data_IF_111726978827
#
_entry.id   IF_111726978827
#
_cell.length_a   1.000
_cell.length_b   1.000
_cell.length_c   1.000
_cell.angle_alpha   90.00
_cell.angle_beta   90.00
_cell.angle_gamma   90.00
#
_symmetry.space_group_name_H-M   'P 1'
#
loop_
_entity.id
_entity.type
_entity.pdbx_description
1 polymer ?
#
# COMPACT_ATOMS: atom_id res chain seq x y z
N UNK A 1 6.56 30.81 2.47
CA UNK A 1 5.35 30.84 2.45
C UNK A 1 4.01 29.35 2.10
N UNK A 2 4.81 28.40 2.72
CA UNK A 2 4.36 27.17 2.99
C UNK A 2 3.28 26.99 3.52
N UNK A 3 3.22 27.67 4.64
CA UNK A 3 1.37 27.60 5.16
C UNK A 3 0.05 27.56 4.56
N UNK A 4 0.79 28.45 3.26
CA UNK A 4 -0.66 28.83 2.47
C UNK A 4 -0.84 27.67 1.21
N UNK A 5 -0.06 26.23 1.33
CA UNK A 5 -0.24 24.81 0.70
C UNK A 5 -0.65 23.94 1.66
N UNK A 6 -0.62 24.20 2.99
CA UNK A 6 -1.12 22.85 3.86
C UNK A 6 -2.23 22.70 4.05
N UNK A 7 -3.14 21.85 3.79
CA UNK A 7 -4.15 21.40 4.07
C UNK A 7 -4.54 21.76 5.44
N UNK A 8 -4.88 23.00 6.58
CA UNK A 8 -4.65 23.03 7.42
C UNK A 8 -6.05 22.23 8.42
N UNK A 9 -5.70 21.63 9.20
CA UNK A 9 -6.79 20.83 10.24
C UNK A 9 -6.61 21.74 11.32
N UNK A 10 -7.43 22.51 10.86
CA UNK A 10 -8.62 23.64 12.04
C UNK A 10 -8.35 22.36 13.44
N UNK A 11 -7.48 23.16 14.25
CA UNK A 11 -7.99 21.89 16.24
C UNK A 11 -8.74 23.51 16.14
N UNK A 12 -10.04 22.89 16.52
CA UNK A 12 -11.13 23.66 17.12
C UNK A 12 -11.32 22.75 18.31
N UNK A 13 -11.09 24.19 19.76
CA UNK A 13 -10.92 23.98 20.79
C UNK A 13 -12.40 23.82 21.16
N UNK A 14 -13.62 23.64 20.96
CA UNK A 14 -15.31 23.39 21.31
C UNK A 14 -15.71 22.77 19.69
N UNK A 15 -16.41 21.55 19.35
CA UNK A 15 -16.96 21.51 18.32
C UNK A 15 -18.36 21.92 18.77
N UNK A 16 -19.00 22.81 17.84
CA UNK A 16 -20.79 22.67 17.58
C UNK A 16 -20.86 21.27 16.69
N UNK A 17 -21.40 20.44 17.07
CA UNK A 17 -21.54 19.52 16.23
C UNK A 17 -23.13 19.14 16.13
N UNK A 18 -22.93 19.47 14.24
CA UNK A 18 -24.27 18.96 13.77
C UNK A 18 -24.71 17.60 14.14
N UNK A 19 -25.29 16.76 14.96
CA UNK A 19 -25.49 15.88 15.07
C UNK A 19 -26.20 14.85 13.77
N UNK A 20 -24.60 13.97 13.26
CA UNK A 20 -25.04 13.02 11.66
C UNK A 20 -25.37 12.28 12.84
N UNK A 21 -26.72 11.28 11.71
CA UNK A 21 -27.26 10.42 11.94
C UNK A 21 -26.20 8.83 12.12
N UNK A 22 -26.60 8.10 13.98
CA UNK A 22 -25.76 7.30 13.76
C UNK A 22 -25.84 6.31 12.66
N UNK A 23 -24.27 6.24 11.88
CA UNK A 23 -24.12 5.25 11.65
C UNK A 23 -23.74 3.94 12.07
N UNK A 24 -24.03 2.56 11.35
CA UNK A 24 -23.34 1.63 12.27
C UNK A 24 -21.67 1.70 12.59
N UNK A 25 -21.79 1.40 14.14
CA UNK A 25 -20.50 1.80 14.41
C UNK A 25 -18.87 1.22 13.09
N UNK A 26 -19.34 1.72 12.12
CA UNK A 26 -17.77 2.04 11.69
C UNK A 26 -16.25 1.98 12.11
N UNK A 27 -15.22 1.36 11.89
CA UNK A 27 -14.14 1.99 12.62
C UNK A 27 -13.64 2.72 11.40
N UNK A 28 -12.77 3.34 12.40
CA UNK A 28 -11.45 4.31 11.48
C UNK A 28 -10.70 3.30 10.59
N UNK A 29 -10.00 3.83 9.58
CA UNK A 29 -9.35 2.86 8.96
C UNK A 29 -8.23 4.03 8.37
N UNK A 30 -7.11 3.15 9.26
CA UNK A 30 -5.67 4.11 9.23
C UNK A 30 -4.53 2.57 8.33
N UNK A 31 -4.15 2.75 7.03
CA UNK A 31 -3.19 2.01 6.55
C UNK A 31 -2.26 3.15 6.19
N UNK A 32 -0.77 2.13 6.89
CA UNK A 32 0.90 3.32 7.16
C UNK A 32 1.23 2.00 6.20
N UNK A 33 2.44 2.27 4.78
CA UNK A 33 3.07 1.64 4.52
C UNK A 33 4.45 1.99 3.98
N UNK A 34 5.25 1.14 3.48
CA UNK A 34 6.70 1.85 3.76
C UNK A 34 6.94 0.66 2.28
N UNK A 35 7.68 1.78 1.18
CA UNK A 35 7.92 1.13 -0.19
C UNK A 35 8.90 0.31 0.12
N UNK A 36 9.27 -0.57 -0.77
CA UNK A 36 10.43 -1.58 -0.83
C UNK A 36 11.11 -2.51 0.27
N UNK A 37 9.76 -2.61 1.31
CA UNK A 37 10.69 -3.74 2.42
C UNK A 37 10.06 -4.61 2.56
N UNK A 38 10.54 -6.03 2.28
CA UNK A 38 9.81 -7.20 3.27
C UNK A 38 9.48 -7.96 4.34
N UNK A 39 8.82 -7.95 4.68
CA UNK A 39 8.42 -8.67 5.67
C UNK A 39 10.24 -8.93 6.75
N UNK A 40 10.99 -9.77 6.17
CA UNK A 40 12.40 -10.12 6.85
C UNK A 40 12.96 -9.10 6.71
N UNK A 41 12.90 -8.31 5.96
CA UNK A 41 13.96 -6.83 6.20
C UNK A 41 12.71 -6.09 7.36
N UNK A 42 11.80 -5.95 7.53
CA UNK A 42 11.19 -5.29 8.23
C UNK A 42 11.86 -5.91 9.72
N UNK A 43 11.72 -6.90 10.07
CA UNK A 43 11.74 -7.91 11.04
C UNK A 43 13.30 -7.22 11.70
N UNK A 44 14.64 -7.06 10.59
CA UNK A 44 15.90 -7.22 10.82
C UNK A 44 15.95 -5.87 10.90
N UNK A 45 15.52 -4.71 10.41
CA UNK A 45 15.75 -3.30 10.22
C UNK A 45 14.74 -2.24 11.27
N UNK A 46 14.05 -2.64 11.62
CA UNK A 46 12.71 -2.15 12.27
C UNK A 46 12.31 -3.52 13.70
N UNK A 47 13.33 -3.59 14.42
CA UNK A 47 12.97 -4.79 15.35
C UNK A 47 12.67 -4.08 16.66
N UNK A 48 12.52 -2.79 16.95
CA UNK A 48 11.72 -2.33 17.94
C UNK A 48 10.28 -2.21 17.67
N UNK A 49 9.79 -1.88 16.27
CA UNK A 49 8.45 -1.21 15.72
C UNK A 49 8.13 -3.07 15.75
N UNK A 50 8.83 -3.90 15.17
CA UNK A 50 8.29 -5.58 14.83
C UNK A 50 8.27 -6.03 16.05
N UNK A 51 9.03 -6.12 17.53
CA UNK A 51 8.79 -6.45 18.61
C UNK A 51 7.19 -5.96 19.43
N UNK A 52 7.38 -4.51 19.26
CA UNK A 52 5.71 -3.88 19.53
C UNK A 52 4.15 -4.16 18.68
N UNK A 53 4.92 -4.74 17.52
CA UNK A 53 3.67 -5.29 16.91
C UNK A 53 3.30 -6.86 17.47
N UNK A 54 4.26 -7.60 17.19
CA UNK A 54 4.45 -9.05 17.53
C UNK A 54 3.97 -9.53 19.07
N UNK A 55 4.24 -8.62 19.84
CA UNK A 55 4.07 -8.29 20.99
C UNK A 55 2.44 -8.06 21.85
N UNK A 56 2.33 -6.84 20.92
CA UNK A 56 0.94 -6.20 21.05
C UNK A 56 -0.45 -7.06 21.15
N UNK A 57 -0.80 -7.11 22.05
CA UNK A 57 -2.23 -7.36 22.02
C UNK A 57 -3.51 -6.72 20.72
N UNK A 58 -4.09 -7.50 20.22
CA UNK A 58 -4.95 -7.31 19.02
C UNK A 58 -4.16 -6.54 17.14
N UNK A 59 -3.00 -6.83 17.23
CA UNK A 59 -2.04 -6.84 16.00
C UNK A 59 -2.00 -8.97 15.37
N UNK A 60 -2.63 -8.41 14.19
CA UNK A 60 -2.45 -9.99 13.52
C UNK A 60 -1.39 -9.68 12.46
N UNK A 61 -0.18 -10.54 12.11
CA UNK A 61 0.40 -10.66 11.15
C UNK A 61 0.46 -11.72 10.32
N UNK A 62 -0.18 -10.75 9.25
CA UNK A 62 -0.39 -12.03 7.47
C UNK A 62 0.77 -12.64 7.22
N UNK A 63 1.18 -13.68 7.43
CA UNK A 63 2.20 -14.15 6.89
C UNK A 63 2.58 -14.47 5.41
N UNK A 64 1.09 -14.86 4.82
CA UNK A 64 1.20 -15.35 3.40
C UNK A 64 0.51 -13.94 2.56
N UNK A 65 1.11 -13.13 3.08
CA UNK A 65 0.04 -11.92 2.38
C UNK A 65 1.41 -11.77 0.69
N UNK A 66 0.80 -11.51 -0.22
CA UNK A 66 1.94 -11.71 -1.41
C UNK A 66 1.36 -10.34 -2.50
N UNK A 67 2.76 -10.46 -2.80
CA UNK A 67 2.27 -8.97 -3.90
C UNK A 67 1.86 -9.56 -4.94
N UNK A 68 1.35 -8.97 -6.46
CA UNK A 68 0.85 -8.92 -7.37
C UNK A 68 1.67 -8.98 -8.44
N UNK A 69 2.62 -7.58 -8.21
CA UNK A 69 3.24 -7.31 -9.54
C UNK A 69 4.97 -6.55 -8.64
N UNK A 70 5.54 -6.37 -9.79
CA UNK A 70 6.92 -5.96 -9.50
C UNK A 70 7.11 -4.00 -8.51
N UNK A 71 6.19 -3.79 -8.91
CA UNK A 71 6.57 -2.03 -8.38
C UNK A 71 5.49 -1.55 -7.72
N UNK A 72 5.48 -0.32 -6.74
CA UNK A 72 4.57 0.06 -5.92
C UNK A 72 3.16 0.40 -6.72
N UNK A 73 3.17 1.01 -7.86
CA UNK A 73 2.32 1.21 -8.69
C UNK A 73 0.69 0.29 -8.88
N UNK A 74 1.56 -1.07 -9.48
CA UNK A 74 0.58 -1.98 -9.87
C UNK A 74 0.56 -3.49 -8.27
N UNK A 75 0.82 -2.76 -7.19
CA UNK A 75 0.41 -3.45 -6.29
C UNK A 75 -0.45 -2.69 -5.22
N UNK A 76 -0.01 -1.54 -5.33
CA UNK A 76 -1.00 -0.21 -4.51
C UNK A 76 -2.52 -0.52 -5.67
N UNK A 77 -2.72 -0.05 -6.87
CA UNK A 77 -3.76 -0.50 -7.57
C UNK A 77 -4.89 -1.16 -7.17
N UNK A 78 -4.45 -2.74 -6.85
CA UNK A 78 -5.80 -3.31 -6.39
C UNK A 78 -6.18 -3.54 -5.17
N UNK A 79 -5.12 -2.98 -4.69
CA UNK A 79 -5.24 -2.98 -2.88
C UNK A 79 -6.49 -1.87 -3.04
N UNK A 80 -6.13 -0.80 -3.42
CA UNK A 80 -6.98 0.62 -3.46
C UNK A 80 -8.42 0.31 -4.58
N UNK A 81 -8.00 -0.07 -5.37
CA UNK A 81 -9.54 -0.38 -6.05
C UNK A 81 -10.17 -1.42 -6.57
N UNK A 82 -9.34 -2.20 -6.44
CA UNK A 82 -10.17 -4.03 -6.40
C UNK A 82 -9.69 -4.82 -7.62
N UNK A 83 -9.27 -3.59 -8.76
CA UNK A 83 -8.79 -4.16 -10.13
C UNK A 83 -7.47 -4.29 -10.06
N UNK A 84 -7.28 -4.81 -11.64
CA UNK A 84 -5.89 -5.04 -11.98
C UNK A 84 -5.46 -3.72 -13.02
N UNK A 85 -4.53 -3.03 -13.05
CA UNK A 85 -3.89 -1.71 -13.76
C UNK A 85 -4.64 -1.99 -15.10
N UNK A 86 -4.66 -3.20 -15.74
CA UNK A 86 -4.90 -3.46 -17.11
C UNK A 86 -6.03 -3.69 -17.41
N UNK A 87 -7.05 -3.12 -16.26
CA UNK A 87 -8.81 -3.43 -16.34
C UNK A 87 -8.99 -2.50 -16.36
N UNK A 88 -7.91 -0.93 -16.31
CA UNK A 88 -8.66 0.68 -15.81
C UNK A 88 -7.70 1.58 -16.82
N UNK A 89 -6.23 0.98 -17.30
CA UNK A 89 -5.46 2.29 -17.11
C UNK A 89 -4.10 1.34 -18.43
N UNK A 90 -3.49 1.87 -19.17
CA UNK A 90 -2.71 1.36 -20.36
C UNK A 90 -1.28 3.23 -20.15
N UNK A 91 -0.01 2.30 -20.99
CA UNK A 91 1.24 3.83 -20.30
C UNK A 91 0.53 4.48 -21.85
N UNK A 92 -0.16 4.28 -22.87
CA UNK A 92 -0.69 4.83 -23.63
C UNK A 92 -1.85 6.20 -23.80
N UNK A 93 -3.20 5.49 -22.52
CA UNK A 93 -3.38 6.63 -21.86
C UNK A 93 -2.91 7.98 -21.10
N UNK A 94 -3.47 8.70 -22.20
CA UNK A 94 -2.96 10.27 -21.46
C UNK A 94 -3.41 11.02 -20.58
N UNK A 95 -4.09 10.16 -19.52
CA UNK A 95 -5.82 10.59 -18.64
C UNK A 95 -5.02 10.60 -17.04
N UNK A 96 -5.85 11.12 -16.40
CA UNK A 96 -5.74 11.38 -15.23
C UNK A 96 -6.69 10.34 -14.34
N UNK A 97 -5.68 9.72 -13.26
CA UNK A 97 -6.85 9.12 -12.52
C UNK A 97 -7.93 9.18 -11.57
N UNK A 98 -8.59 10.41 -11.77
CA UNK A 98 -10.14 10.41 -11.51
C UNK A 98 -10.81 9.66 -12.06
N UNK A 99 -11.00 9.18 -12.68
CA UNK A 99 -12.15 7.95 -13.00
C UNK A 99 -11.79 6.44 -12.29
N UNK A 100 -10.56 6.31 -11.73
CA UNK A 100 -10.83 4.75 -10.76
C UNK A 100 -10.99 4.70 -10.15
N UNK A 101 -11.96 3.88 -9.52
CA UNK A 101 -13.32 3.01 -8.52
C UNK A 101 -11.75 3.19 -6.91
N UNK A 102 -11.37 4.35 -6.29
CA UNK A 102 -10.42 3.91 -5.35
C UNK A 102 -11.27 4.06 -4.17
N UNK A 103 -10.97 3.37 -3.83
CA UNK A 103 -12.08 2.92 -2.05
C UNK A 103 -12.10 3.92 -1.00
N UNK A 104 -11.35 4.90 -1.11
CA UNK A 104 -11.41 6.06 -0.21
C UNK A 104 -12.94 6.73 -0.83
N UNK A 105 -13.17 6.64 -2.17
CA UNK A 105 -14.18 7.66 -2.70
C UNK A 105 -15.64 6.73 -1.96
N UNK A 106 -15.44 5.51 -1.83
CA UNK A 106 -16.76 4.93 -1.31
C UNK A 106 -16.53 5.31 0.04
N UNK A 107 -15.11 5.29 0.69
CA UNK A 107 -15.73 5.87 2.32
C UNK A 107 -15.81 7.26 2.43
N UNK A 108 -15.57 8.19 1.52
CA UNK A 108 -15.84 9.39 1.49
C UNK A 108 -17.30 9.40 1.41
N UNK A 109 -17.96 9.07 0.42
CA UNK A 109 -19.13 8.65 0.03
C UNK A 109 -19.78 8.59 0.98
N UNK A 110 -19.54 7.33 2.16
CA UNK A 110 -20.78 7.08 3.72
C UNK A 110 -20.07 8.15 4.48
N UNK A 111 -19.68 9.42 4.12
CA UNK A 111 -19.20 10.32 4.95
C UNK A 111 -18.11 9.85 6.12
N UNK A 112 -17.28 9.15 5.77
CA UNK A 112 -15.95 9.56 6.57
C UNK A 112 -15.24 10.50 5.37
N UNK A 113 -14.23 11.23 6.47
CA UNK A 113 -12.75 12.04 5.96
C UNK A 113 -11.97 11.21 5.58
N UNK A 114 -10.98 11.50 4.08
CA UNK A 114 -10.02 10.98 3.48
C UNK A 114 -9.26 11.59 3.68
N UNK A 115 -8.01 10.83 3.85
CA UNK A 115 -6.44 11.32 3.81
C UNK A 115 -5.64 10.54 2.97
N UNK A 116 -4.99 11.66 1.77
CA UNK A 116 -3.98 10.50 1.33
C UNK A 116 -2.75 11.43 1.39
N UNK A 117 -1.45 10.73 1.96
CA UNK A 117 -0.36 11.33 2.12
C UNK A 117 0.69 10.34 1.66
N UNK A 118 1.32 10.58 0.58
CA UNK A 118 2.68 10.61 -0.11
C UNK A 118 3.79 10.87 -0.19
N UNK A 119 5.37 10.27 0.29
CA UNK A 119 6.84 11.27 0.41
C UNK A 119 6.79 10.69 -0.52
N UNK A 120 8.27 11.94 -0.98
CA UNK A 120 8.46 11.76 -2.64
C UNK A 120 7.76 11.92 -3.55
N UNK A 121 7.02 13.72 -3.95
CA UNK A 121 6.34 14.31 -4.63
C UNK A 121 6.06 13.68 -5.96
N UNK A 122 7.73 13.45 -6.14
CA UNK A 122 7.82 13.52 -8.00
C UNK A 122 7.55 11.72 -8.08
N UNK A 123 8.30 11.28 -7.43
CA UNK A 123 8.29 9.54 -7.39
C UNK A 123 6.88 9.19 -6.77
N UNK A 124 5.61 9.63 -6.53
CA UNK A 124 4.34 9.03 -5.88
C UNK A 124 4.00 8.31 -7.03
N UNK A 125 3.25 6.97 -6.15
CA UNK A 125 2.70 6.09 -6.88
C UNK A 125 1.69 6.89 -8.31
N UNK A 126 1.05 7.35 -8.02
CA UNK A 126 0.15 7.69 -9.13
C UNK A 126 0.81 9.31 -10.12
N UNK A 127 1.59 9.51 -9.46
CA UNK A 127 2.44 10.86 -10.11
C UNK A 127 3.90 10.75 -11.43
N UNK A 128 4.49 9.40 -10.98
CA UNK A 128 5.38 9.04 -11.42
C UNK A 128 5.37 8.93 -13.02
N UNK A 129 6.36 9.30 -14.00
CA UNK A 129 5.82 9.36 -15.41
C UNK A 129 4.42 9.38 -15.87
N UNK A 130 3.74 9.41 -14.82
CA UNK A 130 1.83 9.65 -15.08
C UNK A 130 1.11 11.03 -14.58
N UNK A 131 0.22 11.17 -15.15
CA UNK A 131 -0.43 12.83 -14.71
C UNK A 131 -1.17 13.04 -13.73
N UNK A 132 -1.24 11.77 -12.49
CA UNK A 132 -1.49 11.95 -11.49
C UNK A 132 -3.54 12.14 -11.08
N UNK A 133 -3.56 13.34 -11.00
CA UNK A 133 -4.80 13.58 -10.69
C UNK A 133 -4.96 14.68 -11.12
N UNK A 134 -6.34 15.13 -11.30
CA UNK A 134 -6.75 16.42 -11.99
C UNK A 134 -7.49 17.10 -10.30
N UNK A 135 -8.25 16.48 -9.86
CA UNK A 135 -8.24 17.38 -8.42
C UNK A 135 -8.20 16.48 -7.33
N UNK A 136 -7.78 16.85 -6.34
CA UNK A 136 -7.62 16.65 -5.32
C UNK A 136 -8.29 14.83 -5.09
N UNK A 137 -7.28 14.26 -4.71
CA UNK A 137 -8.33 12.37 -5.00
C UNK A 137 -9.25 12.43 -3.40
N UNK A 138 -8.96 12.98 -2.34
CA UNK A 138 -9.33 13.14 -1.28
C UNK A 138 -9.61 13.99 -0.04
N UNK A 139 -9.86 14.33 0.64
CA UNK A 139 -10.73 15.66 1.72
C UNK A 139 -9.24 16.08 2.18
N UNK A 140 -8.21 15.46 2.31
CA UNK A 140 -6.91 16.05 2.75
C UNK A 140 -5.71 15.04 1.97
N UNK A 141 -5.20 16.16 0.92
CA UNK A 141 -4.40 15.83 -0.46
C UNK A 141 -2.47 16.23 0.12
N UNK A 142 -1.53 15.55 0.67
CA UNK A 142 -0.79 16.69 1.35
C UNK A 142 0.41 16.80 -0.10
N UNK A 143 -0.14 16.13 -1.23
CA UNK A 143 1.47 16.04 -2.33
C UNK A 143 1.86 17.81 -2.61
N UNK A 144 0.24 19.20 -2.51
CA UNK A 144 0.84 20.11 -2.72
C UNK A 144 1.62 20.66 -1.76
N UNK A 145 1.54 20.16 -0.52
CA UNK A 145 2.74 20.44 0.21
C UNK A 145 3.92 20.29 0.25
N UNK A 146 4.13 18.55 -0.21
CA UNK A 146 5.18 17.91 -0.18
C UNK A 146 5.78 18.62 -1.56
N UNK A 147 5.22 18.87 -2.62
CA UNK A 147 6.04 19.81 -3.92
C UNK A 147 6.72 20.72 -3.34
N UNK A 148 6.03 21.83 -2.54
CA UNK A 148 6.05 23.24 -2.03
C UNK A 148 7.50 22.89 -1.07
N UNK A 149 7.43 21.87 -0.33
CA UNK A 149 8.81 21.48 0.96
C UNK A 149 9.81 21.22 0.16
N UNK A 150 9.31 19.85 -0.85
CA UNK A 150 11.14 19.14 -1.64
C UNK A 150 12.25 20.18 -2.34
N UNK A 151 11.49 21.27 -2.85
CA UNK A 151 12.21 21.97 -3.33
C UNK A 151 13.26 23.35 -2.35
N UNK A 152 13.23 22.87 -1.16
CA UNK A 152 13.75 23.65 -0.03
C UNK A 152 14.42 22.10 1.22
N UNK A 153 14.44 21.50 0.64
CA UNK A 153 14.72 19.80 1.42
C UNK A 153 16.13 19.49 1.31
N UNK A 154 17.16 19.49 2.05
CA UNK A 154 18.44 19.39 1.93
C UNK A 154 18.77 18.11 2.98
N UNK A 155 18.71 17.22 2.20
CA UNK A 155 19.76 15.79 2.91
C UNK A 155 18.48 15.29 3.98
N UNK A 156 17.24 15.47 3.44
CA UNK A 156 16.15 14.56 3.78
C UNK A 156 15.90 15.37 5.48
N UNK A 157 15.94 17.32 5.11
CA UNK A 157 15.83 17.78 6.27
C UNK A 157 14.96 18.97 5.43
N UNK A 158 13.89 18.81 6.81
CA UNK A 158 12.82 19.60 6.09
C UNK A 158 12.90 20.80 7.27
N UNK A 159 13.37 22.19 7.06
CA UNK A 159 13.46 23.43 7.68
C UNK A 159 13.94 23.22 8.98
N UNK A 160 15.04 22.09 9.47
CA UNK A 160 15.77 21.82 10.35
C UNK A 160 15.05 20.95 11.05
N UNK A 161 13.96 19.90 10.92
CA UNK A 161 13.55 19.08 11.52
C UNK A 161 13.44 17.57 10.45
N UNK A 162 13.58 16.44 10.65
CA UNK A 162 13.83 15.64 10.07
C UNK A 162 12.27 15.33 8.94
N UNK A 163 12.09 15.26 7.70
CA UNK A 163 11.23 14.71 7.24
C UNK A 163 9.96 13.92 7.88
N UNK A 164 10.25 12.98 8.16
CA UNK A 164 9.17 11.49 9.00
C UNK A 164 8.77 12.22 9.47
N UNK A 165 9.47 12.95 10.80
CA UNK A 165 8.86 13.55 12.12
C UNK A 165 7.74 14.56 11.76
N UNK A 166 7.86 15.72 10.86
CA UNK A 166 6.84 16.31 9.97
C UNK A 166 5.52 15.46 10.11
N UNK A 167 5.85 14.66 9.45
CA UNK A 167 4.92 13.95 8.25
C UNK A 167 3.92 13.10 9.43
N UNK A 168 4.54 12.66 10.27
CA UNK A 168 3.70 11.81 11.41
C UNK A 168 3.11 12.55 12.41
N UNK A 169 4.05 13.91 12.65
CA UNK A 169 3.06 14.40 13.62
C UNK A 169 1.86 15.39 12.67
N UNK A 170 1.65 15.32 11.23
CA UNK A 170 0.64 15.74 10.56
C UNK A 170 -0.65 14.76 10.58
N UNK A 171 0.00 13.42 10.53
CA UNK A 171 -0.78 12.03 10.71
C UNK A 171 -1.40 11.94 12.31
N UNK A 172 -0.73 12.31 12.95
CA UNK A 172 -1.31 12.14 14.69
C UNK A 172 -2.32 13.17 14.54
N UNK A 173 -1.99 14.66 14.42
CA UNK A 173 -2.87 15.77 14.44
C UNK A 173 -3.97 15.85 13.47
N UNK A 174 -4.09 14.81 12.31
CA UNK A 174 -4.80 14.99 11.61
C UNK A 174 -6.43 13.45 12.33
N UNK A 175 -5.69 12.54 13.60
CA UNK A 175 -6.42 11.79 13.99
C UNK A 175 -7.04 12.43 15.27
N UNK A 176 -6.17 13.37 15.94
CA UNK A 176 -6.63 13.82 17.24
C UNK A 176 -7.95 14.51 16.53
N UNK A 177 -7.63 15.67 15.76
CA UNK A 177 -8.76 16.59 15.20
C UNK A 177 -10.27 15.57 14.93
N UNK A 178 -9.92 14.61 13.50
CA UNK A 178 -11.15 13.73 13.64
C UNK A 178 -11.40 13.08 15.18
N UNK A 179 -10.80 12.47 15.83
CA UNK A 179 -11.38 12.10 16.94
C UNK A 179 -12.37 13.15 17.84
N UNK A 180 -11.78 14.53 17.96
CA UNK A 180 -12.07 15.50 19.11
C UNK A 180 -13.69 15.54 18.35
N UNK A 181 -13.65 15.73 16.78
CA UNK A 181 -14.86 15.66 16.19
C UNK A 181 -15.50 14.24 15.94
N UNK A 182 -15.54 13.83 16.95
CA UNK A 182 -15.92 12.58 16.52
C UNK A 182 -16.60 11.98 15.19
N UNK A 183 -15.56 12.37 14.02
CA UNK A 183 -15.70 12.09 12.83
C UNK A 183 -15.14 10.87 12.38
N UNK A 184 -15.63 10.25 11.71
CA UNK A 184 -14.94 8.68 11.30
C UNK A 184 -13.95 9.16 9.95
N UNK A 185 -12.43 8.39 9.82
CA UNK A 185 -11.82 8.56 8.51
C UNK A 185 -11.34 7.38 8.17
N UNK A 186 -11.04 7.49 7.07
CA UNK A 186 -9.97 6.23 6.06
C UNK A 186 -8.42 7.19 5.52
N UNK A 187 -7.61 6.88 5.97
CA UNK A 187 -6.41 7.91 6.26
C UNK A 187 -5.68 6.73 5.30
N UNK A 188 -5.02 6.71 4.04
CA UNK A 188 -3.80 6.15 3.61
C UNK A 188 -2.41 7.44 3.29
N UNK A 189 -1.47 6.28 4.14
CA UNK A 189 0.16 7.46 4.71
C UNK A 189 0.83 5.88 3.81
N UNK A 190 1.90 6.40 2.66
CA UNK A 190 2.77 5.64 1.90
C UNK A 190 4.08 6.18 2.31
N UNK A 191 5.28 5.63 2.53
CA UNK A 191 6.19 6.24 2.62
C UNK A 191 7.74 5.74 1.72
N UNK A 192 7.76 5.79 0.61
CA UNK A 192 8.71 5.98 -0.29
C UNK A 192 10.39 6.27 0.09
N UNK A 193 10.33 7.21 0.27
CA UNK A 193 11.96 8.61 0.59
C UNK A 193 12.52 7.63 1.50
N UNK A 194 11.96 7.25 2.56
CA UNK A 194 12.75 6.32 3.97
C UNK A 194 14.04 5.69 3.33
N UNK A 195 13.37 4.41 2.62
CA UNK A 195 13.72 3.36 1.69
C UNK A 195 14.21 3.04 0.52
N UNK A 196 14.09 4.13 -0.53
CA UNK A 196 14.80 5.06 -1.75
C UNK A 196 15.79 5.90 -1.07
N UNK A 197 17.20 5.54 -1.95
CA UNK A 197 18.23 6.58 -2.10
C UNK A 197 19.21 6.88 -0.55
N UNK A 198 18.93 5.13 0.51
CA UNK A 198 20.32 4.92 1.75
C UNK A 198 20.95 3.65 1.41
N UNK A 199 21.97 3.88 0.82
CA UNK A 199 22.99 2.68 0.50
C UNK A 199 23.08 1.79 1.99
N UNK A 200 22.46 1.97 2.64
CA UNK A 200 22.34 0.54 3.53
C UNK A 200 21.32 -0.25 3.66
N UNK A 201 20.81 -1.39 2.95
CA UNK A 201 20.32 -2.42 2.34
C UNK A 201 19.03 -2.38 3.34
N UNK A 202 18.23 -1.97 3.58
CA UNK A 202 16.65 -1.85 3.93
C UNK A 202 16.04 -2.58 2.60
N UNK A 203 16.36 -1.83 1.43
CA UNK A 203 15.70 -2.15 -0.28
C UNK A 203 16.01 -3.43 -0.52
N UNK A 204 15.19 -4.14 -0.85
CA UNK A 204 14.90 -5.56 -1.56
C UNK A 204 16.05 -5.71 -2.88
N UNK A 205 16.55 -4.12 -3.39
CA UNK A 205 16.76 -3.91 -4.45
C UNK A 205 18.13 -4.96 -4.89
N UNK A 206 19.01 -4.89 -4.24
CA UNK A 206 20.69 -6.15 -4.24
C UNK A 206 20.12 -7.47 -3.39
N UNK A 207 19.17 -7.76 -2.95
CA UNK A 207 18.81 -9.63 -3.35
C UNK A 207 17.90 -9.90 -4.24
N UNK A 208 17.29 -9.20 -4.79
CA UNK A 208 16.93 -9.67 -6.08
C UNK A 208 17.60 -10.45 -7.23
N UNK A 209 18.53 -10.63 -7.16
CA UNK A 209 19.64 -10.73 -7.81
C UNK A 209 19.88 -12.76 -7.51
N UNK A 210 19.39 -12.70 -6.28
CA UNK A 210 19.46 -14.27 -5.52
C UNK A 210 17.76 -14.75 -5.97
N UNK A 211 17.50 -15.92 -5.93
CA UNK A 211 16.49 -17.01 -5.67
C UNK A 211 15.71 -16.77 -4.05
N UNK A 212 16.13 -16.76 -3.35
CA UNK A 212 16.02 -16.44 -1.93
C UNK A 212 15.41 -14.85 -2.19
N UNK A 213 16.05 -13.87 -2.01
CA UNK A 213 15.45 -12.32 -2.65
C UNK A 213 14.71 -12.09 -3.22
N UNK A 214 14.30 -12.92 -4.56
CA UNK A 214 12.73 -12.94 -4.80
C UNK A 214 11.75 -12.98 -4.07
N UNK A 215 12.12 -14.52 -3.08
CA UNK A 215 11.06 -15.00 -2.61
C UNK A 215 10.82 -14.31 -1.60
N UNK A 216 11.37 -13.40 -0.71
CA UNK A 216 11.65 -12.39 0.44
C UNK A 216 10.87 -11.37 -0.28
N UNK A 217 11.77 -11.00 -1.54
CA UNK A 217 11.02 -9.49 -1.93
C UNK A 217 9.37 -9.68 -2.29
N UNK A 218 8.79 -11.21 -2.63
CA UNK A 218 7.15 -11.21 -3.15
C UNK A 218 6.16 -11.34 -1.49
N UNK A 219 7.06 -10.98 -0.30
CA UNK A 219 6.31 -11.30 0.92
C UNK A 219 6.44 -10.15 1.51
N UNK A 220 5.78 -8.59 1.10
CA UNK A 220 5.75 -7.38 2.01
C UNK A 220 5.18 -8.04 3.53
N UNK A 221 5.77 -7.66 4.18
CA UNK A 221 5.24 -7.28 5.56
C UNK A 221 3.91 -6.71 5.35
N UNK A 222 2.82 -7.29 6.11
CA UNK A 222 1.35 -6.94 6.70
C UNK A 222 0.82 -7.26 7.92
N UNK A 223 0.52 -5.91 8.80
CA UNK A 223 0.18 -6.46 10.19
C UNK A 223 -0.72 -5.71 10.09
N UNK A 224 -2.23 -6.13 11.20
CA UNK A 224 -3.53 -5.50 11.03
C UNK A 224 -3.61 -5.55 12.35
N UNK A 225 -4.20 -4.53 12.95
CA UNK A 225 -4.40 -4.29 14.35
C UNK A 225 -5.88 -3.68 14.34
N UNK A 226 -6.00 -4.48 15.23
CA UNK A 226 -7.73 -4.58 15.72
C UNK A 226 -8.47 -4.28 17.09
N UNK A 227 -8.61 -3.09 17.04
CA UNK A 227 -8.81 -2.37 18.68
C UNK A 227 -9.63 -3.88 19.21
N UNK A 228 -9.49 -4.09 20.76
CA UNK A 228 -10.01 -5.36 21.24
C UNK A 228 -11.82 -5.18 21.62
N UNK A 229 -12.72 -3.75 21.06
CA UNK A 229 -13.73 -3.81 20.80
C UNK A 229 -14.22 -4.80 19.44
N UNK A 230 -13.50 -4.55 18.55
CA UNK A 230 -13.84 -5.21 17.37
C UNK A 230 -13.19 -6.69 17.56
N UNK A 231 -14.06 -8.17 17.10
CA UNK A 231 -13.92 -9.12 17.69
C UNK A 231 -13.69 -9.88 16.37
N UNK A 232 -12.71 -9.89 15.33
CA UNK A 232 -12.93 -10.82 14.14
C UNK A 232 -11.78 -12.24 14.40
N UNK A 233 -12.67 -13.52 14.29
CA UNK A 233 -12.18 -14.67 14.83
C UNK A 233 -11.67 -15.51 13.86
N UNK A 234 -11.58 -14.83 12.67
CA UNK A 234 -10.52 -15.49 11.39
C UNK A 234 -9.42 -14.43 11.01
N UNK A 235 -8.91 -13.64 11.70
CA UNK A 235 -8.06 -12.70 11.69
C UNK A 235 -7.50 -13.57 11.70
N UNK A 236 -7.09 -14.55 12.87
CA UNK A 236 -5.92 -15.46 12.94
C UNK A 236 -5.82 -16.44 12.87
N UNK A 237 -6.79 -17.16 12.25
CA UNK A 237 -7.15 -18.23 11.71
C UNK A 237 -6.53 -17.64 10.21
N UNK A 238 -6.61 -16.52 9.54
CA UNK A 238 -5.96 -15.87 8.19
C UNK A 238 -4.42 -15.27 8.85
N UNK A 239 -3.95 -15.42 9.29
CA UNK A 239 -2.40 -14.86 9.35
C UNK A 239 -1.59 -15.97 8.50
N UNK A 240 -2.16 -17.26 8.90
CA UNK A 240 -0.89 -18.00 8.07
C UNK A 240 -1.87 -18.47 6.44
N UNK A 241 -2.61 -17.96 5.68
CA UNK A 241 -2.94 -18.15 4.99
C UNK A 241 -2.97 -17.28 3.87
N UNK A 242 -2.52 -17.55 2.53
CA UNK A 242 -2.04 -16.96 1.58
C UNK A 242 -2.97 -16.24 1.05
N UNK A 243 -2.78 -14.56 0.64
CA UNK A 243 -3.54 -13.80 1.16
C UNK A 243 -2.73 -12.59 0.11
N UNK A 244 -3.26 -11.25 -1.11
CA UNK A 244 -2.93 -10.51 -2.01
C UNK A 244 -3.25 -9.09 -1.46
N UNK A 245 -2.84 -8.28 -2.43
CA UNK A 245 -4.07 -6.45 -2.55
C UNK A 245 -5.24 -6.94 -2.75
N UNK A 246 -5.72 -7.22 -3.08
CA UNK A 246 -7.03 -7.76 -3.98
C UNK A 246 -7.88 -8.28 -2.49
N UNK A 247 -7.29 -9.11 -1.58
CA UNK A 247 -8.14 -9.52 -0.34
C UNK A 247 -8.33 -8.50 0.99
N UNK A 248 -7.26 -7.35 0.94
CA UNK A 248 -7.36 -6.33 1.57
C UNK A 248 -7.82 -5.48 0.71
N UNK A 249 -8.36 -5.14 -0.16
CA UNK A 249 -9.69 -4.34 -0.73
C UNK A 249 -10.78 -4.43 -0.74
N UNK A 250 -10.67 -5.82 -0.62
CA UNK A 250 -12.59 -7.02 0.35
C UNK A 250 -12.61 -6.60 1.22
N UNK A 251 -11.27 -6.72 2.32
CA UNK A 251 -11.87 -6.66 3.53
C UNK A 251 -11.76 -5.22 3.74
N UNK A 252 -11.09 -4.47 3.45
CA UNK A 252 -12.18 -2.84 3.77
C UNK A 252 -13.27 -2.72 3.02
N UNK A 253 -13.74 -3.14 1.69
CA UNK A 253 -14.99 -2.99 2.02
C UNK A 253 -15.86 -3.88 2.43
N UNK A 254 -15.54 -4.90 3.17
CA UNK A 254 -17.01 -5.74 3.83
C UNK A 254 -16.82 -4.60 5.50
N UNK A 255 -15.70 -4.44 5.83
CA UNK A 255 -15.39 -3.13 7.01
C UNK A 255 -16.53 -1.96 6.43
N UNK A 256 -16.25 -1.20 5.23
CA UNK A 256 -17.40 -0.22 4.86
C UNK A 256 -18.81 -0.72 5.09
N UNK A 257 -19.29 -1.63 4.52
CA UNK A 257 -20.37 -2.02 4.10
C UNK A 257 -21.17 -2.87 5.65
N UNK A 258 -20.18 -3.39 6.13
CA UNK A 258 -20.75 -4.21 7.59
C UNK A 258 -20.94 -5.70 7.27
N UNK A 259 -20.55 -6.00 5.88
CA UNK A 259 -20.99 -7.61 5.60
C UNK A 259 -20.02 -8.33 4.34
N UNK A 260 -19.83 -9.27 4.12
CA UNK A 260 -18.99 -9.70 2.80
C UNK A 260 -19.51 -9.19 1.52
N UNK A 261 -18.69 -8.72 0.49
CA UNK A 261 -19.00 -8.53 -0.43
C UNK A 261 -18.82 -9.34 -1.40
N UNK A 262 -19.76 -10.31 -1.89
CA UNK A 262 -19.77 -11.50 -2.55
C UNK A 262 -19.45 -11.60 -4.03
N UNK A 263 -19.15 -10.23 -4.63
CA UNK A 263 -19.45 -10.00 -6.11
C UNK A 263 -17.83 -9.67 -6.66
N UNK A 264 -17.11 -9.34 -5.70
CA UNK A 264 -15.81 -9.31 -6.28
C UNK A 264 -14.98 -10.07 -6.89
N UNK A 265 -14.45 -9.67 -7.97
CA UNK A 265 -14.00 -10.36 -9.01
C UNK A 265 -12.83 -11.58 -8.24
N UNK A 266 -11.58 -10.72 -7.64
CA UNK A 266 -10.23 -11.39 -7.51
C UNK A 266 -10.19 -11.77 -5.84
N UNK A 267 -10.91 -10.88 -5.00
CA UNK A 267 -10.54 -10.76 -3.63
C UNK A 267 -11.18 -10.84 -2.32
N UNK A 268 -11.01 -11.78 -1.59
CA UNK A 268 -12.06 -12.38 0.15
C UNK A 268 -11.41 -11.25 0.82
N UNK A 269 -12.65 -11.32 1.71
CA UNK A 269 -11.91 -10.66 2.84
C UNK A 269 -11.57 -11.23 3.91
N UNK A 270 -10.58 -10.86 4.42
CA UNK A 270 -9.59 -11.41 5.67
C UNK A 270 -10.69 -11.43 7.20
N UNK A 271 -11.61 -11.15 6.93
CA UNK A 271 -13.01 -11.01 8.12
C UNK A 271 -13.83 -12.53 7.78
N UNK A 272 -13.44 -12.85 6.99
CA UNK A 272 -14.37 -13.94 6.90
C UNK A 272 -12.91 -15.35 6.99
N UNK A 273 -13.24 -16.67 6.80
CA UNK A 273 -12.03 -17.50 6.65
C UNK A 273 -11.65 -17.51 5.05
N UNK A 274 -10.43 -17.49 5.00
CA UNK A 274 -9.53 -17.17 3.93
C UNK A 274 -9.36 -19.44 3.69
N UNK A 275 -9.69 -19.87 2.32
CA UNK A 275 -9.48 -21.39 2.22
C UNK A 275 -7.99 -21.61 2.14
N UNK A 276 -8.05 -22.81 3.14
CA UNK A 276 -6.74 -23.35 3.44
C UNK A 276 -5.71 -24.00 2.58
N UNK A 277 -6.56 -24.16 1.13
CA UNK A 277 -6.02 -24.79 -0.21
C UNK A 277 -5.91 -23.62 -1.36
N UNK A 278 -5.79 -22.39 -0.90
CA UNK A 278 -5.29 -21.56 -2.02
C UNK A 278 -3.94 -21.73 -2.53
N UNK A 279 -3.77 -22.29 -3.64
CA UNK A 279 -2.83 -21.85 -4.70
C UNK A 279 -2.17 -21.11 -5.52
N UNK A 280 -1.21 -20.81 -5.88
CA UNK A 280 -0.89 -19.63 -7.21
C UNK A 280 -2.43 -19.91 -8.00
N UNK A 281 -3.13 -21.12 -8.90
CA UNK A 281 -3.69 -21.05 -9.45
C UNK A 281 -5.07 -20.34 -9.37
N UNK A 282 -5.17 -20.52 -7.94
CA UNK A 282 -6.90 -20.05 -7.33
C UNK A 282 -6.76 -18.43 -7.05
N UNK A 283 -5.75 -17.69 -6.84
CA UNK A 283 -5.65 -16.47 -7.07
C UNK A 283 -5.09 -15.72 -7.84
N UNK A 284 -5.87 -14.24 -7.87
CA UNK A 284 -5.34 -13.14 -8.88
C UNK A 284 -3.59 -12.65 -8.91
N UNK A 285 -2.57 -13.74 -8.98
CA UNK A 285 -1.36 -13.10 -9.18
C UNK A 285 -0.64 -14.24 -10.13
N UNK A 286 0.17 -13.20 -10.66
CA UNK A 286 0.81 -14.37 -11.72
C UNK A 286 2.23 -15.07 -11.52
N UNK A 287 2.05 -16.43 -12.47
CA UNK A 287 2.97 -17.68 -12.04
C UNK A 287 4.22 -17.09 -11.40
N UNK A 288 4.91 -16.27 -11.71
CA UNK A 288 6.36 -15.67 -11.61
C UNK A 288 6.32 -14.28 -10.58
N UNK A 289 5.15 -14.20 -10.25
CA UNK A 289 5.03 -13.07 -8.44
C UNK A 289 4.59 -14.01 -7.42
N UNK A 290 4.25 -15.43 -8.02
CA UNK A 290 3.89 -16.40 -6.85
C UNK A 290 4.99 -16.69 -6.10
N UNK A 291 4.62 -17.49 -4.42
CA UNK A 291 6.00 -17.89 -3.62
C UNK A 291 5.77 -19.49 -3.48
N UNK A 292 4.77 -19.68 -3.92
CA UNK A 292 4.89 -21.46 -3.80
C UNK A 292 5.86 -22.35 -5.10
N UNK A 293 6.49 -21.71 -6.03
CA UNK A 293 7.54 -21.90 -7.01
C UNK A 293 8.02 -22.38 -6.02
N UNK A 294 8.67 -23.64 -6.67
CA UNK A 294 10.20 -24.18 -6.71
C UNK A 294 10.90 -24.18 -7.66
N UNK A 295 12.14 -23.00 -7.75
CA UNK A 295 12.84 -22.60 -9.12
C UNK A 295 13.57 -24.26 -9.59
N UNK A 296 13.45 -24.93 -10.49
CA UNK A 296 14.16 -25.94 -11.24
C UNK A 296 15.18 -25.69 -11.85
N UNK A 297 16.27 -25.94 -11.54
CA UNK A 297 17.38 -25.86 -12.35
C UNK A 297 17.26 -26.37 -13.77
N UNK A 298 17.46 -25.79 -14.87
CA UNK A 298 16.68 -26.27 -16.19
C UNK A 298 18.14 -27.10 -16.39
N UNK A 299 18.16 -28.70 -16.51
CA UNK A 299 19.22 -29.34 -16.77
C UNK A 299 19.75 -29.89 -18.70
N UNK A 300 18.29 -29.39 -19.09
CA UNK A 300 18.69 -29.19 -20.72
C UNK A 300 19.16 -27.92 -21.28
N UNK A 301 20.68 -27.38 -21.09
CA UNK A 301 21.18 -26.31 -21.45
C UNK A 301 21.73 -26.59 -23.15
N UNK A 302 21.04 -27.36 -23.64
CA UNK A 302 21.19 -27.33 -25.32
C UNK A 302 19.74 -26.89 -25.63
N UNK A 303 18.76 -26.99 -24.98
CA UNK A 303 17.91 -26.22 -26.12
C UNK A 303 17.30 -24.61 -25.09
N UNK A 304 17.84 -24.55 -24.11
CA UNK A 304 17.96 -23.26 -23.44
C UNK A 304 18.60 -22.15 -23.88
N UNK A 305 19.84 -22.42 -23.98
CA UNK A 305 21.29 -21.82 -24.23
C UNK A 305 20.93 -20.73 -25.22
N UNK A 306 21.13 -22.19 -26.29
CA UNK A 306 20.37 -20.96 -28.27
C UNK A 306 19.43 -20.37 -28.33
N UNK A 307 18.18 -20.53 -27.28
CA UNK A 307 17.41 -19.48 -27.14
C UNK A 307 17.39 -18.00 -26.50
N UNK A 308 18.27 -18.34 -25.04
CA UNK A 308 18.28 -17.29 -24.94
C UNK A 308 19.50 -16.65 -25.17
N UNK A 309 20.72 -16.97 -26.42
CA UNK A 309 21.12 -16.10 -27.68
C UNK A 309 20.72 -15.76 -28.01
N UNK A 310 19.52 -16.50 -28.65
CA UNK A 310 18.81 -15.81 -29.77
C UNK A 310 18.26 -14.37 -29.45
N UNK A 311 17.36 -14.62 -28.47
CA UNK A 311 17.13 -13.09 -27.72
C UNK A 311 17.61 -12.02 -27.78
N UNK A 312 18.67 -12.61 -26.46
CA UNK A 312 20.14 -11.59 -26.43
C UNK A 312 20.50 -10.95 -27.84
N UNK A 313 20.58 -11.84 -28.91
CA UNK A 313 21.57 -11.22 -30.28
C UNK A 313 20.31 -10.59 -30.59
N UNK A 314 19.17 -10.65 -30.71
CA UNK A 314 18.11 -9.98 -31.44
C UNK A 314 17.45 -8.84 -30.64
N UNK A 315 17.72 -8.59 -29.67
CA UNK A 315 17.39 -7.43 -28.48
C UNK A 315 18.78 -6.78 -29.01
N UNK A 316 20.25 -7.01 -28.73
CA UNK A 316 21.20 -6.59 -29.18
C UNK A 316 21.20 -5.58 -31.14
N UNK A 317 21.01 -6.28 -31.50
CA UNK A 317 21.00 -5.94 -33.00
C UNK A 317 19.84 -4.96 -33.05
N UNK A 318 18.65 -5.09 -32.55
CA UNK A 318 17.89 -3.77 -32.21
C UNK A 318 18.33 -2.86 -31.72
N UNK A 319 18.88 -2.61 -30.61
CA UNK A 319 19.62 -1.79 -29.77
C UNK A 319 20.91 -0.93 -30.43
N UNK A 320 21.13 -1.41 -31.50
CA UNK A 320 22.37 -0.97 -32.13
C UNK A 320 22.15 -0.35 -33.52
N UNK A 321 20.95 -0.37 -33.84
CA UNK A 321 20.47 0.70 -34.63
C UNK A 321 19.64 1.85 -34.17
#
# INVERSE_FOLDING_TARGET
>A
NYEKVISLIPVIESPTVRELPESPDLPNVLFVGIDSVSRLQFDRHFPITARNIISGQGFHTIYGYNKVADNTFPNLTPLLTGHYVEDLWDETMNTQFDYFPFIWKEYHRKGNKTLYMEDAPIMHTYNYEKKGFADPPTDYYLRPYYLAMDSKTKDYCYLGRVELEVYYEYLLDFIRAMNARKQKYFAFHFMARLTHDILNNVEVRRIRQTLSGRYEERLPFMHIYVPQRYRYRNLTVNEDRLTTPFDIHSTLKHILEGKPNTTLKYGLSLLEEIPYNRSCDSIPVLEHWCVCHISRRIHDLHSVRPMAEFVVTKLNDLLHD
#
